data_IF_876018329485
#
_entry.id   IF_876018329485
#
_cell.length_a   1.000
_cell.length_b   1.000
_cell.length_c   1.000
_cell.angle_alpha   90.00
_cell.angle_beta   90.00
_cell.angle_gamma   90.00
#
_symmetry.space_group_name_H-M   'P 1'
#
loop_
_entity.id
_entity.type
_entity.pdbx_description
1 polymer ?
#
# COMPACT_ATOMS: atom_id res chain seq x y z
N UNK A 1 58.65 21.02 67.72
CA UNK A 1 57.36 22.58 67.51
C UNK A 1 57.13 22.92 66.16
N UNK A 2 56.52 22.85 65.57
CA UNK A 2 56.15 22.87 63.81
C UNK A 2 54.78 23.74 63.84
N UNK A 3 55.08 24.88 63.46
CA UNK A 3 54.15 25.92 62.81
C UNK A 3 53.17 25.20 61.41
N UNK A 4 51.97 25.36 61.87
CA UNK A 4 51.22 24.64 60.54
C UNK A 4 49.99 26.29 60.44
N UNK A 5 50.57 26.90 58.54
CA UNK A 5 50.02 28.01 58.19
C UNK A 5 48.89 27.20 57.23
N UNK A 6 48.03 28.41 57.30
CA UNK A 6 46.74 28.20 56.83
C UNK A 6 46.65 28.64 55.66
N UNK A 7 46.50 28.38 54.51
CA UNK A 7 46.23 28.91 53.10
C UNK A 7 44.79 28.75 52.84
N UNK A 8 43.68 29.55 52.55
CA UNK A 8 42.54 30.32 52.29
C UNK A 8 42.71 30.23 50.89
N UNK A 9 42.30 28.63 50.07
CA UNK A 9 41.49 28.79 48.78
C UNK A 9 40.17 29.36 48.53
N UNK A 10 40.18 30.53 47.84
CA UNK A 10 39.16 31.32 46.89
C UNK A 10 38.56 30.19 46.05
N UNK A 11 37.74 29.45 45.87
CA UNK A 11 36.68 28.68 44.63
C UNK A 11 36.10 29.68 44.09
N UNK A 12 36.50 30.28 42.93
CA UNK A 12 36.08 30.95 42.23
C UNK A 12 34.83 30.07 40.86
N UNK A 13 33.66 29.86 41.49
CA UNK A 13 32.55 29.15 40.88
C UNK A 13 32.33 29.91 39.20
N UNK A 14 32.96 29.48 38.06
CA UNK A 14 32.60 30.22 36.89
C UNK A 14 30.84 29.12 36.85
N UNK A 15 30.42 29.98 36.54
CA UNK A 15 28.80 29.56 35.63
C UNK A 15 29.00 29.40 34.09
N UNK A 16 28.75 28.03 33.82
CA UNK A 16 28.80 28.03 32.52
C UNK A 16 27.24 27.93 31.89
N UNK A 17 26.70 29.42 31.33
CA UNK A 17 25.36 29.51 30.83
C UNK A 17 25.48 28.43 29.20
N UNK A 18 25.11 27.34 29.58
CA UNK A 18 24.77 26.23 28.06
C UNK A 18 23.26 26.89 27.62
N UNK A 19 23.66 27.92 26.85
CA UNK A 19 22.84 28.05 25.64
C UNK A 19 21.95 26.80 24.95
N UNK A 20 21.20 25.99 25.18
CA UNK A 20 20.53 24.99 24.25
C UNK A 20 20.19 25.61 23.22
N UNK A 21 20.97 24.77 22.40
CA UNK A 21 20.26 24.96 21.23
C UNK A 21 19.03 23.72 20.89
N UNK A 22 17.69 24.65 20.97
CA UNK A 22 16.36 23.53 20.12
C UNK A 22 16.63 23.13 19.50
N UNK A 23 16.55 21.88 18.90
CA UNK A 23 16.31 21.63 17.65
C UNK A 23 15.52 21.55 17.24
N UNK A 24 14.87 22.47 15.92
CA UNK A 24 13.72 22.35 15.24
C UNK A 24 13.36 20.95 14.85
N UNK A 25 13.87 20.15 14.41
CA UNK A 25 13.69 19.08 13.93
C UNK A 25 12.31 17.98 15.06
N UNK A 26 12.12 17.99 16.44
CA UNK A 26 11.60 17.38 17.33
C UNK A 26 10.19 17.48 16.81
N UNK A 27 9.48 18.86 16.78
CA UNK A 27 8.58 19.46 16.41
C UNK A 27 7.84 18.80 15.14
N UNK A 28 8.23 18.80 14.22
CA UNK A 28 8.02 17.80 12.93
C UNK A 28 7.57 16.84 12.90
N UNK A 29 7.96 15.90 13.97
CA UNK A 29 7.95 14.23 14.00
C UNK A 29 6.69 14.11 14.93
N UNK A 30 6.46 15.45 15.84
CA UNK A 30 4.81 15.01 16.70
C UNK A 30 3.99 15.47 16.27
N UNK A 31 4.19 16.53 15.12
CA UNK A 31 2.63 17.48 13.88
C UNK A 31 2.59 16.29 13.13
N UNK A 32 3.02 15.62 12.84
CA UNK A 32 2.52 14.19 11.86
C UNK A 32 2.16 12.90 12.33
N UNK A 33 2.12 13.51 14.07
CA UNK A 33 1.46 12.19 14.94
C UNK A 33 -0.17 11.93 15.61
N UNK A 34 -0.42 13.47 15.27
CA UNK A 34 -2.05 13.76 16.24
C UNK A 34 -2.20 14.39 14.61
N UNK A 35 -3.22 13.24 13.65
CA UNK A 35 -3.93 13.73 12.47
C UNK A 35 -4.79 12.91 13.11
N UNK A 36 -6.08 13.52 13.86
CA UNK A 36 -6.97 13.00 13.78
C UNK A 36 -8.05 13.10 12.75
N UNK A 37 -8.47 11.97 12.10
CA UNK A 37 -8.74 11.52 10.42
C UNK A 37 -9.02 10.32 11.02
N UNK A 38 -11.21 10.23 10.23
CA UNK A 38 -11.57 9.11 10.70
C UNK A 38 -11.36 8.28 9.40
N UNK A 39 -10.83 6.77 10.18
CA UNK A 39 -10.43 5.50 9.21
C UNK A 39 -11.47 5.43 8.14
N UNK A 40 -11.06 5.48 6.60
CA UNK A 40 -12.16 5.30 5.21
C UNK A 40 -11.13 4.09 5.34
N UNK A 41 -12.92 2.91 4.98
CA UNK A 41 -12.65 1.85 3.92
C UNK A 41 -12.86 1.94 2.70
N UNK A 42 -11.94 2.06 1.88
CA UNK A 42 -11.08 2.49 0.54
C UNK A 42 -11.45 1.03 -0.33
N UNK A 43 -11.25 -0.07 0.18
CA UNK A 43 -11.83 -1.18 -0.66
C UNK A 43 -12.58 -1.81 0.52
N UNK A 44 -13.62 -3.06 -0.07
CA UNK A 44 -14.06 -4.04 0.77
C UNK A 44 -14.61 -5.00 0.13
N UNK A 45 -13.92 -6.63 0.35
CA UNK A 45 -13.65 -8.02 0.01
C UNK A 45 -15.42 -8.13 0.63
N UNK A 46 -15.62 -7.84 1.76
CA UNK A 46 -17.07 -8.63 1.79
C UNK A 46 -17.28 -7.72 3.26
N UNK A 47 -18.47 -8.32 3.98
CA UNK A 47 -19.32 -7.78 5.61
C UNK A 47 -18.47 -7.67 6.65
N UNK A 48 -17.11 -8.70 6.09
CA UNK A 48 -15.88 -8.51 7.61
C UNK A 48 -14.43 -8.24 6.91
N UNK A 49 -14.17 -8.36 5.84
CA UNK A 49 -13.01 -7.50 5.52
C UNK A 49 -12.73 -6.51 4.12
N UNK A 50 -11.89 -5.89 4.81
CA UNK A 50 -11.60 -4.81 3.77
C UNK A 50 -10.34 -4.18 4.06
N UNK A 51 -9.52 -3.08 3.06
CA UNK A 51 -8.51 -1.68 3.01
C UNK A 51 -9.07 -0.88 3.77
N UNK A 52 -8.75 -0.23 4.61
CA UNK A 52 -8.72 1.31 5.02
C UNK A 52 -7.69 1.86 4.81
N UNK A 53 -7.81 2.96 5.02
CA UNK A 53 -6.62 4.39 4.67
C UNK A 53 -6.80 4.96 6.34
N UNK A 54 -5.76 5.40 6.92
CA UNK A 54 -6.13 5.64 8.23
C UNK A 54 -4.83 6.92 8.07
N UNK A 55 -4.47 7.62 9.49
CA UNK A 55 -3.36 8.35 9.71
C UNK A 55 -3.19 9.58 8.17
N UNK A 56 -4.14 9.66 7.86
CA UNK A 56 -3.94 10.53 5.81
C UNK A 56 -4.26 11.83 6.35
N UNK A 57 -3.38 12.81 5.23
CA UNK A 57 -3.53 13.99 4.73
C UNK A 57 -4.74 14.10 3.63
N UNK A 58 -4.62 13.52 2.63
CA UNK A 58 -5.42 13.57 1.68
C UNK A 58 -5.46 12.24 1.11
N UNK A 59 -6.26 11.28 0.49
CA UNK A 59 -6.24 10.36 -0.20
C UNK A 59 -5.09 9.54 -0.72
N UNK A 60 -3.52 10.39 -1.01
CA UNK A 60 -2.60 9.40 -1.47
C UNK A 60 -1.83 9.60 -0.39
N UNK A 61 -2.19 10.19 0.92
CA UNK A 61 -0.66 10.16 1.86
C UNK A 61 -1.50 9.68 2.84
N UNK A 62 -1.51 8.54 3.11
CA UNK A 62 -1.76 7.93 4.88
C UNK A 62 -1.11 6.70 4.98
N UNK A 63 -1.44 5.63 5.68
CA UNK A 63 -1.23 4.65 6.16
C UNK A 63 -2.38 3.59 5.57
N UNK A 64 -2.36 2.46 4.88
CA UNK A 64 -3.50 1.59 4.50
C UNK A 64 -3.12 0.18 5.41
N UNK A 65 -4.17 -0.36 5.67
CA UNK A 65 -3.92 -1.74 6.48
C UNK A 65 -5.37 -2.86 5.71
N UNK A 66 -5.10 -4.10 5.66
CA UNK A 66 -5.81 -5.31 5.52
C UNK A 66 -6.14 -5.13 6.94
N UNK A 67 -8.08 -5.07 7.20
CA UNK A 67 -8.58 -5.86 8.61
C UNK A 67 -9.56 -7.21 7.71
N UNK A 68 -9.53 -8.07 9.04
CA UNK A 68 -10.67 -8.73 9.17
C UNK A 68 -11.10 -9.18 10.35
N UNK A 69 -12.68 -8.16 10.60
CA UNK A 69 -12.98 -8.35 11.65
C UNK A 69 -13.58 -9.60 12.45
N UNK A 70 -14.02 -10.57 11.45
CA UNK A 70 -14.22 -11.99 11.92
C UNK A 70 -12.81 -12.98 12.81
N UNK A 71 -12.02 -12.63 11.60
CA UNK A 71 -10.70 -12.81 12.92
C UNK A 71 -9.53 -12.35 13.48
N UNK A 72 -10.25 -10.95 13.60
CA UNK A 72 -9.13 -10.53 14.64
C UNK A 72 -7.94 -9.79 14.02
N UNK A 73 -8.05 -10.24 12.51
CA UNK A 73 -6.56 -9.89 11.52
C UNK A 73 -6.60 -7.91 11.06
N UNK A 74 -5.67 -7.52 11.61
CA UNK A 74 -5.06 -6.62 11.21
C UNK A 74 -3.60 -6.41 10.46
N UNK A 75 -3.27 -6.56 9.19
CA UNK A 75 -2.12 -6.66 8.35
C UNK A 75 -1.83 -5.02 8.32
N UNK A 76 -0.93 -4.15 8.75
CA UNK A 76 -0.16 -3.40 8.07
C UNK A 76 0.99 -3.30 6.49
N UNK A 77 0.27 -2.61 5.47
CA UNK A 77 0.65 -2.64 4.39
C UNK A 77 1.57 -1.59 4.13
N UNK A 78 1.48 -0.33 4.40
CA UNK A 78 2.60 0.22 4.16
C UNK A 78 1.97 2.00 4.66
N UNK A 79 3.03 3.10 4.53
CA UNK A 79 2.46 4.68 3.95
C UNK A 79 2.86 4.69 2.89
N UNK A 80 1.80 5.75 2.41
CA UNK A 80 2.64 6.98 0.87
C UNK A 80 1.62 6.47 -0.45
N UNK A 81 0.39 5.87 0.44
CA UNK A 81 -0.96 5.96 -0.21
C UNK A 81 -0.85 5.20 -1.63
N UNK A 82 0.29 4.06 -1.97
CA UNK A 82 0.52 3.61 -3.00
C UNK A 82 -0.80 2.63 -3.24
N UNK A 83 -1.69 1.92 -2.35
CA UNK A 83 -2.70 1.20 -2.51
C UNK A 83 -3.69 1.72 -2.86
N UNK A 84 -4.33 3.12 -2.26
CA UNK A 84 -5.00 4.09 -2.55
C UNK A 84 -4.78 4.85 -3.90
N UNK A 85 -3.98 4.57 -4.65
CA UNK A 85 -3.31 5.32 -5.80
C UNK A 85 -4.25 4.15 -6.90
N UNK A 86 -4.11 3.24 -6.90
CA UNK A 86 -5.05 2.30 -7.88
C UNK A 86 -5.64 2.85 -8.42
N UNK A 87 -5.97 2.74 -9.60
CA UNK A 87 -6.95 3.13 -10.39
C UNK A 87 -7.90 2.08 -11.16
N UNK A 88 -7.13 0.79 -11.28
CA UNK A 88 -8.03 -0.17 -12.24
C UNK A 88 -8.90 -0.95 -11.23
N UNK A 89 -9.12 -2.06 -12.04
CA UNK A 89 -10.11 -2.82 -11.90
C UNK A 89 -9.52 -3.55 -11.05
N UNK A 90 -10.28 -4.05 -9.57
CA UNK A 90 -9.94 -5.20 -8.79
C UNK A 90 -10.74 -5.81 -7.89
N UNK A 91 -10.68 -7.19 -8.30
CA UNK A 91 -11.46 -8.45 -7.74
C UNK A 91 -10.95 -9.59 -7.07
N UNK A 92 -11.23 -9.67 -6.10
CA UNK A 92 -10.84 -10.63 -4.62
C UNK A 92 -11.92 -11.50 -4.75
N UNK A 93 -12.35 -12.32 -5.34
CA UNK A 93 -13.19 -13.92 -6.18
C UNK A 93 -13.00 -14.99 -5.03
N UNK A 94 -12.53 -14.92 -4.42
CA UNK A 94 -12.06 -16.34 -3.69
C UNK A 94 -12.82 -16.30 -2.46
N UNK A 95 -14.08 -17.42 -2.52
CA UNK A 95 -15.02 -17.44 -1.47
C UNK A 95 -14.47 -18.53 -0.28
N UNK A 96 -13.24 -18.81 -0.49
CA UNK A 96 -12.51 -19.32 0.99
C UNK A 96 -12.02 -18.08 1.74
N UNK A 97 -11.74 -17.19 1.39
CA UNK A 97 -11.77 -15.95 1.98
C UNK A 97 -9.81 -15.98 1.74
N UNK A 98 -9.09 -16.78 1.73
CA UNK A 98 -7.75 -17.54 1.68
C UNK A 98 -6.31 -16.45 0.70
N UNK A 99 -7.09 -16.28 -0.28
CA UNK A 99 -6.32 -15.73 -1.56
C UNK A 99 -7.16 -13.87 -1.34
N UNK A 100 -5.95 -13.60 -1.69
CA UNK A 100 -5.94 -12.02 -1.48
C UNK A 100 -5.06 -11.65 -2.18
N UNK A 101 -5.50 -10.37 -3.09
CA UNK A 101 -4.68 -9.76 -4.27
C UNK A 101 -4.53 -8.21 -3.85
N UNK A 102 -3.87 -7.52 -4.13
CA UNK A 102 -3.79 -6.14 -3.32
C UNK A 102 -2.76 -5.47 -4.34
N UNK A 103 -3.44 -4.75 -5.59
CA UNK A 103 -2.77 -4.17 -6.41
C UNK A 103 -2.11 -2.94 -5.57
N UNK A 104 -0.69 -2.01 -6.44
CA UNK A 104 -0.79 -0.78 -5.84
C UNK A 104 0.03 0.54 -6.96
N UNK A 105 0.06 1.49 -6.72
CA UNK A 105 0.63 2.63 -7.94
C UNK A 105 0.91 3.92 -7.43
N UNK A 106 1.60 4.28 -8.04
CA UNK A 106 2.21 5.69 -7.06
C UNK A 106 0.96 7.19 -7.35
N UNK A 107 1.26 7.25 -6.01
CA UNK A 107 0.21 9.04 -6.30
C UNK A 107 0.59 9.73 -7.65
N UNK A 108 -0.78 10.35 -7.52
CA UNK A 108 -0.49 11.48 -9.20
C UNK A 108 0.71 12.30 -9.38
N UNK A 109 1.09 12.90 -7.76
CA UNK A 109 2.55 13.51 -8.02
C UNK A 109 3.95 13.12 -7.87
N UNK A 110 3.60 11.56 -8.13
CA UNK A 110 4.82 10.48 -8.13
C UNK A 110 5.29 11.23 -9.26
N UNK A 111 6.72 11.11 -8.78
CA UNK A 111 8.12 11.11 -9.72
C UNK A 111 8.62 9.71 -10.20
N UNK A 112 8.21 9.59 -11.68
CA UNK A 112 9.56 8.54 -11.64
C UNK A 112 10.78 8.69 -12.21
N UNK A 113 11.97 7.89 -12.55
CA UNK A 113 13.13 7.97 -12.66
C UNK A 113 13.31 7.92 -14.17
N UNK A 114 13.73 8.49 -15.74
CA UNK A 114 14.24 8.09 -16.34
C UNK A 114 13.36 6.91 -17.15
N UNK A 115 14.45 6.11 -16.55
CA UNK A 115 13.93 4.49 -17.45
C UNK A 115 12.35 4.15 -16.55
N UNK A 116 11.37 5.20 -15.85
CA UNK A 116 10.02 4.89 -15.63
C UNK A 116 10.33 4.01 -14.21
N UNK A 117 9.10 3.76 -13.27
CA UNK A 117 8.95 3.10 -12.30
C UNK A 117 8.56 1.72 -12.44
N UNK A 118 8.84 1.10 -11.60
CA UNK A 118 8.20 -0.85 -11.59
C UNK A 118 7.36 -0.62 -10.34
N UNK A 119 5.75 -1.38 -10.60
CA UNK A 119 4.81 -1.28 -9.95
C UNK A 119 4.79 -3.04 -9.54
N UNK A 120 4.82 -3.17 -8.04
CA UNK A 120 4.60 -4.66 -7.64
C UNK A 120 2.86 -4.72 -7.00
N UNK A 121 2.47 -5.98 -7.16
CA UNK A 121 1.74 -6.26 -6.61
C UNK A 121 2.31 -7.03 -4.92
N UNK A 122 0.59 -7.35 -4.37
CA UNK A 122 1.23 -7.78 -3.14
C UNK A 122 0.14 -8.93 -3.03
N UNK A 123 0.19 -9.92 -2.33
CA UNK A 123 -0.92 -11.24 -2.26
C UNK A 123 -0.93 -12.02 -0.88
N UNK A 124 -2.10 -12.35 -0.56
CA UNK A 124 -2.10 -13.09 0.92
C UNK A 124 -2.22 -14.62 0.30
N UNK A 125 -2.06 -15.73 0.61
CA UNK A 125 -3.07 -17.29 0.79
C UNK A 125 -2.89 -17.89 2.14
N UNK A 126 -3.04 -17.17 2.85
CA UNK A 126 -3.28 -17.25 4.56
C UNK A 126 -4.23 -16.77 4.77
N UNK A 127 -5.53 -15.74 4.20
CA UNK A 127 -6.44 -15.33 4.88
C UNK A 127 -6.14 -13.72 5.65
N UNK A 128 -5.07 -13.43 5.03
CA UNK A 128 -4.38 -11.70 5.02
C UNK A 128 -3.48 -11.85 6.76
N UNK A 129 -3.37 -13.20 6.46
CA UNK A 129 -2.20 -12.82 8.13
C UNK A 129 -1.13 -12.57 7.35
N UNK A 130 -0.53 -13.09 6.36
CA UNK A 130 0.88 -12.53 6.16
C UNK A 130 0.41 -12.05 4.26
N UNK A 131 1.17 -10.79 3.87
CA UNK A 131 1.12 -10.56 2.46
C UNK A 131 2.77 -10.74 1.73
N UNK A 132 3.03 -11.40 0.93
CA UNK A 132 4.14 -11.13 0.18
C UNK A 132 3.93 -10.52 -1.39
N UNK A 133 5.23 -10.13 -1.60
CA UNK A 133 5.23 -9.30 -3.00
C UNK A 133 5.39 -10.46 -4.29
N UNK A 134 4.20 -10.41 -5.42
CA UNK A 134 3.73 -11.02 -6.20
C UNK A 134 4.64 -10.38 -7.80
N UNK A 135 5.59 -9.67 -7.58
CA UNK A 135 6.62 -9.17 -8.67
C UNK A 135 6.12 -8.03 -9.13
N UNK A 136 6.82 -7.58 -10.07
CA UNK A 136 6.43 -6.21 -11.29
C UNK A 136 5.22 -6.68 -12.32
N UNK A 137 4.14 -5.71 -12.00
CA UNK A 137 2.66 -6.24 -12.87
C UNK A 137 2.99 -4.90 -14.09
N UNK A 138 3.14 -4.30 -13.46
CA UNK A 138 3.75 -2.88 -14.50
C UNK A 138 5.06 -2.70 -13.97
N UNK A 139 5.69 -2.34 -15.49
CA UNK A 139 7.20 -1.97 -15.56
C UNK A 139 7.38 -0.94 -16.70
N UNK A 140 8.36 0.04 -16.16
CA UNK A 140 8.81 0.96 -16.52
C UNK A 140 7.77 2.56 -17.17
N UNK A 141 6.62 2.09 -16.31
CA UNK A 141 5.87 3.03 -16.17
C UNK A 141 6.40 4.43 -15.87
N UNK A 142 6.23 5.65 -16.91
CA UNK A 142 6.48 6.99 -16.83
C UNK A 142 5.17 7.57 -15.71
N UNK A 143 4.05 7.44 -15.90
CA UNK A 143 2.80 7.71 -14.83
C UNK A 143 1.81 6.60 -14.42
N UNK A 144 2.50 6.11 -13.74
CA UNK A 144 1.72 4.65 -12.60
C UNK A 144 1.05 5.16 -12.57
N UNK A 145 0.65 6.09 -12.06
CA UNK A 145 -0.93 6.18 -11.59
C UNK A 145 -2.49 6.43 -12.51
N UNK A 146 -1.77 7.03 -13.98
CA UNK A 146 -3.04 6.95 -15.00
C UNK A 146 -2.62 5.91 -15.33
N UNK A 147 -1.31 4.88 -15.96
CA UNK A 147 -1.47 3.58 -16.47
C UNK A 147 -1.98 2.35 -15.53
N UNK A 148 -2.16 2.71 -14.36
CA UNK A 148 -2.62 1.81 -13.16
C UNK A 148 -4.71 1.67 -14.03
N UNK A 149 -4.80 2.21 -14.29
CA UNK A 149 -6.61 2.26 -14.92
C UNK A 149 -6.55 1.38 -16.50
N UNK A 150 -5.50 0.78 -16.87
CA UNK A 150 -5.20 0.17 -17.97
C UNK A 150 -5.63 -1.61 -17.44
N UNK A 151 -5.27 -1.78 -16.26
CA UNK A 151 -5.40 -3.00 -15.65
C UNK A 151 -6.62 -3.51 -15.25
N UNK A 152 -6.72 -4.92 -14.98
CA UNK A 152 -7.36 -5.37 -14.16
C UNK A 152 -6.38 -6.54 -12.92
N UNK A 153 -6.89 -6.88 -12.03
CA UNK A 153 -6.40 -7.58 -11.44
C UNK A 153 -7.39 -8.43 -10.35
N UNK A 154 -7.11 -9.67 -10.60
CA UNK A 154 -8.15 -10.83 -9.78
C UNK A 154 -7.52 -11.54 -9.24
N UNK A 155 -7.73 -12.10 -7.89
CA UNK A 155 -7.60 -13.60 -7.16
C UNK A 155 -8.89 -14.42 -7.04
N UNK A 156 -8.95 -15.20 -7.08
CA UNK A 156 -9.71 -16.42 -7.07
C UNK A 156 -8.86 -17.46 -5.94
N UNK A 157 -9.65 -18.61 -5.81
CA UNK A 157 -9.50 -19.92 -5.01
C UNK A 157 -8.17 -20.71 -5.60
N UNK A 158 -7.54 -20.56 -6.53
CA UNK A 158 -6.05 -21.02 -7.33
C UNK A 158 -5.59 -20.68 -8.08
N UNK A 159 -5.85 -18.95 -8.69
CA UNK A 159 -4.84 -18.22 -9.13
C UNK A 159 -5.26 -16.40 -9.13
N UNK A 160 -3.71 -15.56 -9.59
CA UNK A 160 -4.27 -14.36 -9.81
C UNK A 160 -4.37 -14.27 -11.14
N UNK A 161 -5.14 -13.44 -11.75
CA UNK A 161 -4.81 -12.90 -12.71
C UNK A 161 -4.77 -11.57 -12.80
N UNK A 162 -3.69 -11.10 -13.63
CA UNK A 162 -3.38 -9.57 -13.95
C UNK A 162 -2.81 -9.35 -15.71
N UNK A 163 -4.08 -8.76 -16.06
CA UNK A 163 -4.85 -8.05 -17.21
C UNK A 163 -4.08 -6.53 -17.26
N UNK A 164 -3.79 -6.65 -18.64
CA UNK A 164 -3.30 -5.17 -18.97
C UNK A 164 -3.80 -4.84 -20.24
N UNK A 165 -4.20 -3.72 -20.26
CA UNK A 165 -4.91 -3.80 -21.47
C UNK A 165 -3.86 -3.39 -22.39
N UNK A 166 -4.53 -3.68 -24.06
CA UNK A 166 -3.19 -3.96 -25.05
C UNK A 166 -3.41 -2.46 -25.25
N UNK A 167 -3.99 -1.59 -25.64
CA UNK A 167 -3.67 -0.30 -26.09
C UNK A 167 -5.09 0.46 -25.63
N UNK A 168 -4.91 1.64 -25.53
CA UNK A 168 -6.42 2.29 -24.95
C UNK A 168 -7.48 2.32 -25.43
N UNK A 169 -7.57 2.59 -26.53
CA UNK A 169 -8.54 2.18 -27.60
C UNK A 169 -9.26 1.15 -27.94
N UNK A 170 -8.16 -0.19 -27.65
CA UNK A 170 -8.29 -1.76 -27.85
C UNK A 170 -9.24 -2.27 -27.08
N UNK A 171 -10.19 -2.94 -27.08
CA UNK A 171 -11.19 -3.65 -25.46
C UNK A 171 -10.62 -5.13 -25.39
N UNK A 172 -9.54 -5.25 -25.61
CA UNK A 172 -8.56 -6.60 -25.39
C UNK A 172 -7.32 -6.66 -24.82
N UNK A 173 -7.18 -7.76 -23.35
CA UNK A 173 -6.08 -7.61 -22.36
C UNK A 173 -4.64 -8.72 -22.67
N UNK A 174 -3.49 -8.40 -22.70
CA UNK A 174 -2.69 -9.37 -22.45
C UNK A 174 -2.80 -10.09 -20.62
N UNK A 175 -2.78 -11.00 -20.56
CA UNK A 175 -3.22 -11.72 -19.23
C UNK A 175 -2.39 -12.51 -18.94
N UNK A 176 -1.63 -12.31 -17.62
CA UNK A 176 -0.72 -13.43 -17.09
C UNK A 176 -1.42 -13.64 -15.81
N UNK A 177 -1.43 -15.02 -15.94
CA UNK A 177 -1.75 -16.36 -15.22
C UNK A 177 -0.89 -16.64 -14.06
N UNK A 178 -0.98 -16.10 -12.81
CA UNK A 178 -0.05 -16.86 -11.39
C UNK A 178 -0.80 -17.93 -11.05
N UNK A 179 -0.44 -19.44 -10.64
CA UNK A 179 -1.13 -20.19 -9.76
C UNK A 179 -1.05 -19.86 -8.31
N UNK A 180 -1.96 -19.46 -7.75
CA UNK A 180 -1.85 -19.31 -6.34
C UNK A 180 -1.99 -21.32 -5.36
N UNK A 181 -1.25 -21.54 -4.64
CA UNK A 181 -1.21 -23.10 -3.58
C UNK A 181 -0.60 -22.62 -2.49
N UNK A 182 -0.86 -22.65 -1.51
CA UNK A 182 -0.51 -22.55 0.12
C UNK A 182 1.03 -22.45 0.03
N UNK A 183 0.86 -21.08 0.35
CA UNK A 183 2.80 -20.45 0.85
C UNK A 183 3.89 -20.30 -0.41
N UNK A 184 3.12 -20.69 -1.72
CA UNK A 184 3.88 -20.08 -2.77
C UNK A 184 4.56 -18.50 -2.35
N UNK A 185 5.86 -18.58 -3.10
CA UNK A 185 6.37 -17.47 -2.92
C UNK A 185 6.19 -17.02 -5.00
N UNK A 186 5.37 -16.14 -5.30
CA UNK A 186 5.78 -16.10 -7.13
C UNK A 186 7.03 -15.24 -7.47
N UNK A 187 8.13 -15.14 -6.51
CA UNK A 187 9.54 -14.42 -7.35
C UNK A 187 10.19 -15.35 -7.23
N UNK A 188 10.36 -17.02 -6.72
CA UNK A 188 10.63 -17.85 -6.88
C UNK A 188 10.52 -18.71 -7.75
N UNK A 189 11.31 -19.72 -8.74
CA UNK A 189 10.92 -20.41 -9.50
C UNK A 189 9.54 -21.16 -9.00
N UNK A 190 8.51 -21.33 -10.07
CA UNK A 190 7.59 -22.18 -9.69
C UNK A 190 7.97 -23.72 -9.20
N UNK A 191 7.07 -24.62 -8.18
CA UNK A 191 6.86 -25.84 -7.90
C UNK A 191 7.05 -26.52 -9.24
N UNK A 192 7.50 -28.14 -9.47
CA UNK A 192 7.75 -28.89 -10.12
C UNK A 192 5.91 -29.16 -10.80
N UNK A 193 5.62 -29.03 -11.91
CA UNK A 193 4.01 -29.56 -11.91
C UNK A 193 3.10 -28.12 -11.71
N UNK A 194 3.14 -26.73 -11.32
CA UNK A 194 2.61 -25.93 -11.20
C UNK A 194 3.44 -25.04 -12.00
N UNK A 195 2.10 -24.10 -12.78
CA UNK A 195 2.59 -23.59 -14.22
C UNK A 195 1.64 -22.24 -13.94
N UNK A 196 2.03 -21.37 -14.33
CA UNK A 196 1.69 -20.09 -15.08
C UNK A 196 1.41 -20.04 -16.29
N UNK A 197 0.47 -18.67 -16.72
CA UNK A 197 0.00 -18.68 -18.35
C UNK A 197 0.12 -17.43 -18.38
N UNK A 198 0.00 -17.35 -20.10
CA UNK A 198 0.28 -16.01 -20.44
C UNK A 198 -0.59 -16.04 -21.77
N UNK A 199 -1.67 -15.30 -21.85
CA UNK A 199 -2.51 -15.22 -22.98
C UNK A 199 -3.38 -14.41 -23.15
N UNK A 200 -3.90 -13.53 -24.59
CA UNK A 200 -4.96 -12.53 -24.78
C UNK A 200 -6.24 -13.22 -24.52
N UNK A 201 -7.08 -12.09 -24.00
CA UNK A 201 -8.37 -12.28 -23.41
C UNK A 201 -9.23 -12.56 -24.33
N UNK A 202 -8.98 -12.08 -25.64
CA UNK A 202 -9.81 -12.49 -27.05
C UNK A 202 -10.32 -13.93 -27.26
N UNK A 203 -9.07 -14.48 -26.66
CA UNK A 203 -8.91 -15.85 -27.16
C UNK A 203 -9.50 -16.76 -25.60
N UNK A 204 -9.65 -16.18 -24.33
CA UNK A 204 -9.89 -16.72 -23.60
C UNK A 204 -11.44 -16.17 -23.49
N UNK A 205 -12.42 -15.26 -23.80
CA UNK A 205 -13.37 -14.35 -23.23
C UNK A 205 -14.18 -14.34 -21.98
N UNK A 206 -13.74 -15.81 -21.53
CA UNK A 206 -14.58 -16.19 -20.16
C UNK A 206 -13.43 -16.29 -19.23
N UNK A 207 -12.24 -15.65 -19.19
CA UNK A 207 -11.47 -16.00 -17.83
C UNK A 207 -11.90 -15.34 -16.79
N UNK A 208 -12.55 -14.01 -17.03
CA UNK A 208 -13.66 -13.29 -15.65
C UNK A 208 -14.69 -13.86 -15.63
N UNK A 209 -15.14 -14.47 -16.28
CA UNK A 209 -16.34 -14.66 -16.25
C UNK A 209 -17.42 -15.25 -14.82
N UNK A 210 -18.02 -14.55 -14.25
CA UNK A 210 -18.99 -15.28 -12.96
C UNK A 210 -17.79 -14.45 -11.51
N UNK A 211 -16.38 -13.82 -12.03
CA UNK A 211 -15.62 -13.30 -10.94
C UNK A 211 -15.83 -12.24 -10.26
N UNK A 212 -16.65 -11.39 -8.94
CA UNK A 212 -17.05 -10.46 -8.60
C UNK A 212 -16.36 -10.30 -7.09
N UNK A 213 -15.78 -9.70 -6.86
CA UNK A 213 -15.84 -9.20 -5.46
C UNK A 213 -16.98 -9.70 -4.45
N UNK A 214 -17.14 -10.48 -3.58
CA UNK A 214 -18.71 -10.73 -3.13
C UNK A 214 -19.35 -9.17 -2.29
N UNK A 215 -18.75 -8.00 -2.32
CA UNK A 215 -19.18 -6.62 -1.58
C UNK A 215 -20.30 -6.23 -2.78
N UNK A 216 -19.45 -6.36 -4.32
CA UNK A 216 -19.97 -5.82 -4.94
C UNK A 216 -18.55 -4.81 -5.95
N UNK A 217 -17.49 -4.36 -4.56
CA UNK A 217 -16.90 -3.11 -5.02
C UNK A 217 -15.94 -3.69 -6.03
N UNK A 218 -15.40 -3.05 -6.91
CA UNK A 218 -14.20 -3.71 -7.92
C UNK A 218 -13.50 -2.10 -8.56
N UNK A 219 -13.60 -1.53 -7.43
CA UNK A 219 -12.52 -0.07 -7.39
C UNK A 219 -12.06 0.55 -6.16
N UNK A 220 -11.17 0.47 -5.72
CA UNK A 220 -10.25 1.01 -4.26
C UNK A 220 -10.76 2.62 -4.88
N UNK A 221 -11.67 3.18 -3.67
CA UNK A 221 -12.37 4.39 -3.50
C UNK A 221 -11.40 5.30 -2.30
N UNK A 222 -12.15 6.30 -2.29
CA UNK A 222 -11.26 7.44 -1.47
C UNK A 222 -11.76 8.92 -1.22
N UNK A 223 -12.48 8.93 -0.45
CA UNK A 223 -13.24 10.40 0.00
C UNK A 223 -11.87 11.64 0.21
N UNK A 224 -11.63 11.97 -0.76
CA UNK A 224 -10.08 13.61 -0.75
C UNK A 224 -11.27 14.70 0.04
N UNK A 225 -12.71 14.40 0.31
CA UNK A 225 -13.14 15.91 1.09
C UNK A 225 -13.41 15.32 2.41
N UNK A 226 -12.98 14.44 2.87
CA UNK A 226 -12.55 13.88 4.67
C UNK A 226 -11.15 14.31 4.98
N UNK A 227 -11.00 15.65 5.95
CA UNK A 227 -9.35 15.49 5.79
C UNK A 227 -9.39 16.41 7.46
N UNK A 228 -8.13 16.09 7.84
CA UNK A 228 -8.03 16.53 8.60
C UNK A 228 -8.82 17.78 9.62
N UNK A 229 -9.02 18.43 10.23
CA UNK A 229 -9.73 19.92 10.86
C UNK A 229 -8.69 21.01 10.59
N UNK A 230 -6.99 20.49 10.62
CA UNK A 230 -5.77 21.15 10.47
C UNK A 230 -5.49 21.52 9.27
N UNK A 231 -6.31 20.60 8.50
CA UNK A 231 -5.33 20.81 6.82
C UNK A 231 -6.28 22.27 6.23
N UNK A 232 -5.77 22.86 5.66
CA UNK A 232 -6.36 23.91 4.57
C UNK A 232 -6.80 22.86 3.47
N UNK A 233 -8.11 23.51 3.42
CA UNK A 233 -8.77 22.73 2.19
C UNK A 233 -8.12 23.29 0.59
N UNK A 234 -8.45 22.74 -0.62
CA UNK A 234 -7.51 22.99 -1.56
C UNK A 234 -8.42 24.42 -2.23
N UNK A 235 -7.49 25.61 -2.60
CA UNK A 235 -7.92 26.66 -2.92
C UNK A 235 -8.55 26.25 -4.42
N UNK A 236 -10.19 26.52 -4.99
CA UNK A 236 -10.51 26.28 -6.22
C UNK A 236 -9.56 26.48 -7.34
#
# INVERSE_FOLDING_TARGET
LIAYRHILGVFAIAAILTTGCANPSSNRSEEMRNVEVPPQVIYRIDDHRYISLEDYKHCYFGTTYYNDTRLGIRTKFGRGGGIASYRGRLINADPTGRNIVVPSSYPPMGVCPDKGCNIAFIYSTDGGRSFRSGGYYMKNSRSPFEDSAQYIVAATADRIYIAEKIARDIDDYWVEQYPLVSGIDLRQPLPPGIKGDYFRASRRPNYLNGLHTPSGQEYISCDDSIRPSNFPKPTP
#
